data_IF_612286212003
#
_entry.id   IF_612286212003
#
_cell.length_a   1.000
_cell.length_b   1.000
_cell.length_c   1.000
_cell.angle_alpha   90.00
_cell.angle_beta   90.00
_cell.angle_gamma   90.00
#
_symmetry.space_group_name_H-M   'P 1'
#
loop_
_entity.id
_entity.type
_entity.pdbx_description
1 polymer ?
#
# COMPACT_ATOMS: atom_id res chain seq x y z
N UNK A 1 24.87 -12.12 7.91
CA UNK A 1 23.40 -11.63 7.68
C UNK A 1 21.93 -11.84 7.66
N UNK A 2 22.03 -13.20 7.70
CA UNK A 2 20.60 -13.36 7.13
C UNK A 2 19.48 -14.40 7.89
N UNK A 3 20.68 -14.96 9.43
CA UNK A 3 19.93 -16.06 10.15
C UNK A 3 19.02 -15.72 11.08
N UNK A 4 18.25 -14.40 11.22
CA UNK A 4 17.59 -14.03 12.44
C UNK A 4 16.11 -13.56 11.78
N UNK A 5 15.35 -13.95 11.36
CA UNK A 5 14.35 -13.63 10.34
C UNK A 5 13.01 -14.79 10.58
N UNK A 6 12.77 -14.27 11.71
CA UNK A 6 11.44 -15.46 11.62
C UNK A 6 10.27 -15.48 10.97
N UNK A 7 10.24 -14.78 10.42
CA UNK A 7 9.19 -14.21 9.06
C UNK A 7 9.17 -15.11 7.96
N UNK A 8 8.39 -16.15 7.30
CA UNK A 8 8.45 -17.04 6.13
C UNK A 8 8.08 -15.91 5.15
N UNK A 9 7.59 -14.70 5.16
CA UNK A 9 6.87 -14.02 3.96
C UNK A 9 8.49 -12.78 3.73
N UNK A 10 8.84 -12.65 4.76
CA UNK A 10 10.52 -11.88 4.89
C UNK A 10 11.05 -12.58 3.47
N UNK A 11 10.83 -13.87 4.35
CA UNK A 11 12.35 -15.26 3.71
C UNK A 11 12.24 -15.13 2.30
N UNK A 12 10.69 -15.38 1.80
CA UNK A 12 10.54 -15.63 0.81
C UNK A 12 10.73 -14.28 0.08
N UNK A 13 10.42 -13.61 0.04
CA UNK A 13 11.14 -11.89 -0.80
C UNK A 13 12.66 -12.11 -0.55
N UNK A 14 13.11 -12.13 0.13
CA UNK A 14 14.92 -12.25 0.11
C UNK A 14 15.43 -12.89 -0.57
N UNK A 15 14.21 -14.77 -1.06
CA UNK A 15 15.13 -15.13 -1.87
C UNK A 15 15.10 -14.62 -3.26
N UNK A 16 13.74 -14.08 -3.97
CA UNK A 16 13.70 -13.16 -4.81
C UNK A 16 14.98 -12.67 -5.48
N UNK A 17 15.65 -12.31 -4.58
CA UNK A 17 16.59 -11.25 -5.37
C UNK A 17 18.02 -11.83 -4.68
N UNK A 18 18.59 -12.30 -3.47
CA UNK A 18 19.29 -12.99 -2.77
C UNK A 18 20.26 -11.99 -3.04
N UNK A 19 20.43 -11.27 -2.57
CA UNK A 19 21.34 -9.48 -2.12
C UNK A 19 21.87 -9.19 -3.68
N UNK A 20 21.11 -10.30 -4.65
CA UNK A 20 22.21 -9.52 -5.85
C UNK A 20 21.65 -8.33 -6.38
N UNK A 21 21.98 -7.19 -6.98
CA UNK A 21 22.07 -5.99 -7.40
C UNK A 21 21.42 -5.89 -9.10
N UNK A 22 21.88 -6.91 -9.60
CA UNK A 22 21.63 -6.76 -11.55
C UNK A 22 21.03 -7.61 -11.41
N UNK A 23 20.04 -8.30 -10.88
CA UNK A 23 18.69 -8.51 -11.55
C UNK A 23 17.22 -8.40 -10.20
N UNK A 24 17.46 -7.12 -10.21
CA UNK A 24 15.75 -6.53 -9.33
C UNK A 24 14.65 -6.19 -9.81
N UNK A 25 14.24 -6.65 -11.63
CA UNK A 25 13.03 -7.07 -11.80
C UNK A 25 12.95 -8.39 -11.43
N UNK A 26 11.54 -8.95 -11.25
CA UNK A 26 11.51 -10.33 -11.07
C UNK A 26 10.03 -10.98 -11.95
N UNK A 27 9.62 -9.65 -12.25
CA UNK A 27 8.30 -9.55 -13.27
C UNK A 27 8.39 -8.50 -14.02
N UNK A 28 7.52 -8.40 -15.05
CA UNK A 28 7.59 -7.01 -15.57
C UNK A 28 6.88 -6.62 -14.82
N UNK A 29 7.65 -5.51 -14.79
CA UNK A 29 7.08 -4.28 -13.83
C UNK A 29 7.10 -4.45 -12.34
N UNK A 30 7.66 -5.48 -12.05
CA UNK A 30 7.45 -5.85 -10.77
C UNK A 30 9.47 -5.98 -9.86
N UNK A 31 9.53 -5.04 -9.00
CA UNK A 31 10.79 -4.89 -9.04
C UNK A 31 10.97 -5.10 -7.16
N UNK A 32 12.45 -5.93 -6.57
CA UNK A 32 12.46 -6.13 -5.48
C UNK A 32 13.18 -5.69 -5.32
N UNK A 33 13.31 -4.33 -5.49
CA UNK A 33 14.97 -3.56 -4.98
C UNK A 33 14.73 -2.67 -3.54
N UNK A 34 13.38 -2.43 -3.40
CA UNK A 34 12.86 -1.71 -2.11
C UNK A 34 13.16 -2.83 -1.27
N UNK A 35 13.19 -3.97 -1.40
CA UNK A 35 13.99 -5.33 0.22
C UNK A 35 15.52 -5.12 0.05
N UNK A 36 15.92 -3.93 -0.63
CA UNK A 36 17.61 -4.00 -0.15
C UNK A 36 17.70 -2.91 0.72
N UNK A 37 16.42 -1.95 0.90
CA UNK A 37 16.85 -0.97 1.71
C UNK A 37 15.98 -1.11 3.04
N UNK A 38 14.53 -1.63 3.19
CA UNK A 38 13.50 -1.39 4.02
C UNK A 38 13.90 -3.05 4.75
N UNK A 39 13.91 -3.81 5.89
CA UNK A 39 13.33 -4.68 6.22
C UNK A 39 11.95 -4.73 6.19
N UNK A 40 11.45 -6.24 5.55
CA UNK A 40 10.24 -6.51 5.31
C UNK A 40 10.40 -7.43 4.21
N UNK A 41 9.16 -7.67 3.65
CA UNK A 41 8.62 -8.36 2.59
C UNK A 41 8.39 -7.05 1.57
N UNK A 42 8.64 -6.76 0.33
CA UNK A 42 8.58 -5.73 -0.29
C UNK A 42 8.87 -5.99 -1.96
N UNK A 43 7.73 -5.46 -2.72
CA UNK A 43 8.31 -5.64 -4.28
C UNK A 43 7.42 -4.19 -4.37
N UNK A 44 7.93 -3.70 -5.59
CA UNK A 44 7.22 -2.29 -6.34
C UNK A 44 6.98 -3.04 -7.57
N UNK A 45 5.76 -2.06 -7.72
CA UNK A 45 5.13 -1.67 -9.10
C UNK A 45 5.71 -0.37 -9.78
N UNK A 46 6.39 -0.84 -10.22
CA UNK A 46 7.35 0.43 -11.25
C UNK A 46 7.13 0.74 -12.90
N UNK A 47 6.54 1.71 -13.22
CA UNK A 47 5.56 2.28 -14.57
C UNK A 47 5.39 3.68 -14.70
N UNK A 48 4.53 3.69 -15.75
CA UNK A 48 3.60 4.68 -15.65
C UNK A 48 2.31 4.62 -15.13
N UNK A 49 1.51 5.15 -14.95
CA UNK A 49 0.16 5.29 -14.70
C UNK A 49 -0.33 3.93 -14.97
N UNK A 50 -0.42 3.81 -16.59
CA UNK A 50 -1.45 3.05 -17.26
C UNK A 50 -0.42 1.28 -16.66
N UNK A 51 0.87 1.19 -16.65
CA UNK A 51 1.03 0.17 -16.89
C UNK A 51 1.33 -0.25 -15.42
N UNK A 52 1.02 0.26 -14.31
CA UNK A 52 1.02 0.22 -12.96
C UNK A 52 -0.76 -0.40 -12.28
N UNK A 53 -1.48 0.59 -13.47
CA UNK A 53 -3.05 -0.14 -13.45
C UNK A 53 -2.95 -1.36 -13.98
N UNK A 54 -2.59 -1.82 -15.10
CA UNK A 54 -2.49 -3.13 -15.82
C UNK A 54 -2.26 -3.91 -14.89
N UNK A 55 -1.67 -3.94 -13.47
CA UNK A 55 -0.97 -4.98 -13.09
C UNK A 55 -1.57 -4.81 -11.54
N UNK A 56 -2.01 -3.89 -11.59
CA UNK A 56 -3.23 -3.67 -10.41
C UNK A 56 -4.54 -4.35 -11.08
N UNK A 57 -4.76 -4.37 -12.51
CA UNK A 57 -5.67 -5.24 -12.81
C UNK A 57 -5.40 -6.62 -13.10
N UNK A 58 -4.59 -7.15 -13.13
CA UNK A 58 -3.67 -8.30 -13.18
C UNK A 58 -3.78 -9.01 -11.80
N UNK A 59 -3.62 -8.68 -10.73
CA UNK A 59 -4.01 -9.30 -9.66
C UNK A 59 -5.40 -8.99 -9.34
N UNK A 60 -6.26 -7.85 -9.51
CA UNK A 60 -7.62 -8.52 -9.41
C UNK A 60 -8.19 -9.41 -10.09
N UNK A 61 -8.02 -9.28 -11.27
CA UNK A 61 -8.18 -11.15 -12.27
C UNK A 61 -8.17 -12.38 -11.59
N UNK A 62 -6.97 -12.09 -10.82
CA UNK A 62 -6.83 -13.31 -9.87
C UNK A 62 -7.28 -13.46 -8.24
N UNK A 63 -8.48 -12.64 -8.17
CA UNK A 63 -9.11 -12.59 -6.91
C UNK A 63 -8.26 -12.33 -5.90
N UNK A 64 -7.45 -11.06 -6.35
CA UNK A 64 -6.88 -10.32 -4.82
C UNK A 64 -7.47 -8.62 -5.16
N UNK A 65 -8.51 -8.80 -3.98
CA UNK A 65 -9.35 -7.49 -4.04
C UNK A 65 -9.04 -6.52 -2.93
N UNK A 66 -8.02 -6.54 -2.21
CA UNK A 66 -7.56 -5.89 -0.91
C UNK A 66 -5.99 -5.18 -1.22
N UNK A 67 -5.41 -4.27 -1.26
CA UNK A 67 -4.04 -3.74 -1.64
C UNK A 67 -3.80 -3.22 -0.43
N UNK A 68 -2.53 -3.16 0.16
CA UNK A 68 -2.42 -2.42 0.91
C UNK A 68 -0.80 -1.80 0.03
N UNK A 69 -0.55 -0.27 -0.19
CA UNK A 69 0.28 0.34 -0.68
C UNK A 69 1.05 1.25 -0.28
N UNK A 70 2.52 1.44 0.08
CA UNK A 70 3.43 2.65 0.20
C UNK A 70 4.16 2.73 -0.73
N UNK A 71 4.17 4.11 -0.62
CA UNK A 71 5.23 4.91 -1.49
C UNK A 71 5.85 5.77 -0.82
N UNK A 72 7.26 6.16 -1.79
CA UNK A 72 7.97 7.53 -0.91
C UNK A 72 8.27 8.71 -1.49
N UNK A 73 8.12 10.03 -0.79
CA UNK A 73 7.19 10.25 0.20
C UNK A 73 6.03 9.95 0.27
N UNK A 74 5.27 9.47 1.47
CA UNK A 74 4.18 8.78 1.24
C UNK A 74 2.87 9.58 0.81
N UNK A 75 3.50 10.68 1.60
CA UNK A 75 2.19 11.87 1.09
C UNK A 75 1.93 12.17 -0.17
N UNK A 76 2.70 12.07 -0.99
CA UNK A 76 3.29 13.05 -2.23
C UNK A 76 2.75 11.58 -3.25
N UNK A 77 2.99 10.07 -2.55
CA UNK A 77 2.72 9.33 -3.64
C UNK A 77 1.32 8.80 -3.59
N UNK A 78 0.87 8.91 -2.41
CA UNK A 78 -0.89 8.83 -2.13
C UNK A 78 -1.53 10.02 -2.91
N UNK A 79 -1.21 10.88 -2.96
CA UNK A 79 -2.11 12.06 -4.00
C UNK A 79 -1.22 11.20 -5.91
N UNK A 80 -0.06 11.19 -5.99
CA UNK A 80 -0.22 10.36 -7.47
C UNK A 80 -0.97 9.28 -7.93
N UNK A 81 -1.07 7.90 -7.11
CA UNK A 81 -1.54 7.10 -6.94
C UNK A 81 -3.39 7.10 -6.94
N UNK A 82 -3.74 8.36 -6.00
CA UNK A 82 -5.27 8.67 -6.18
C UNK A 82 -5.55 9.54 -7.74
N UNK A 83 -4.31 10.23 -8.30
CA UNK A 83 -5.24 11.26 -9.25
C UNK A 83 -4.30 10.75 -10.43
N UNK A 84 -3.35 9.67 -10.32
CA UNK A 84 -2.93 9.55 -11.66
C UNK A 84 -3.46 8.05 -12.49
N UNK A 85 -3.65 6.84 -11.00
CA UNK A 85 -4.02 5.61 -10.70
C UNK A 85 -5.35 5.18 -11.10
N UNK A 86 -6.03 6.12 -9.89
CA UNK A 86 -7.64 5.32 -9.84
C UNK A 86 -8.05 5.70 -11.05
N UNK A 87 -7.78 6.79 -11.45
CA UNK A 87 -8.95 6.64 -12.53
C UNK A 87 -9.01 5.78 -13.76
N UNK A 88 -7.83 4.90 -13.67
CA UNK A 88 -7.89 3.69 -14.68
C UNK A 88 -8.47 2.47 -14.22
N UNK A 89 -9.14 2.67 -12.75
CA UNK A 89 -9.30 1.51 -12.40
C UNK A 89 -10.70 1.17 -12.44
N UNK A 90 -11.58 -0.32 -12.56
CA UNK A 90 -12.80 -0.48 -12.80
C UNK A 90 -13.55 -0.58 -11.34
N UNK A 91 -12.67 0.01 -10.53
CA UNK A 91 -13.70 0.12 -9.21
C UNK A 91 -14.57 1.34 -8.86
N UNK A 92 -15.74 1.52 -8.43
CA UNK A 92 -16.45 2.13 -7.47
C UNK A 92 -16.28 2.82 -6.37
N UNK A 93 -15.53 4.59 -6.45
CA UNK A 93 -15.63 5.05 -5.52
C UNK A 93 -16.84 4.25 -4.49
N UNK A 94 -16.75 3.80 -3.50
CA UNK A 94 -17.84 3.71 -2.33
C UNK A 94 -18.15 4.80 -1.88
N UNK A 95 -19.18 5.54 -2.43
CA UNK A 95 -19.74 7.00 -2.62
C UNK A 95 -19.53 7.37 -1.33
N UNK A 96 -18.78 8.54 -0.83
CA UNK A 96 -18.89 8.84 0.41
C UNK A 96 -19.22 7.86 1.86
N UNK A 97 -18.74 7.58 2.49
CA UNK A 97 -19.26 6.90 3.81
C UNK A 97 -18.92 8.27 4.68
N UNK A 98 -19.91 9.05 4.37
CA UNK A 98 -19.92 10.31 5.23
C UNK A 98 -19.21 10.49 6.38
N UNK A 99 -17.57 10.87 6.12
CA UNK A 99 -16.94 10.76 6.89
C UNK A 99 -16.86 12.47 7.59
N UNK A 100 -17.89 12.87 8.10
CA UNK A 100 -17.81 13.76 9.32
C UNK A 100 -16.89 13.92 9.78
N UNK A 101 -16.11 14.27 9.40
CA UNK A 101 -14.49 14.89 10.10
C UNK A 101 -14.72 15.38 11.07
N UNK A 102 -15.03 15.14 12.28
CA UNK A 102 -15.50 16.24 13.31
C UNK A 102 -14.23 17.29 13.95
N UNK A 103 -14.25 18.50 13.89
CA UNK A 103 -13.35 19.34 14.45
C UNK A 103 -12.85 18.42 15.51
N UNK A 104 -11.53 17.97 15.72
CA UNK A 104 -10.56 17.30 16.44
C UNK A 104 -9.66 16.08 15.52
N UNK A 105 -8.73 15.96 16.53
CA UNK A 105 -7.76 15.11 16.24
C UNK A 105 -7.85 13.64 15.95
N UNK A 106 -7.67 13.10 14.57
CA UNK A 106 -7.73 11.49 14.65
C UNK A 106 -6.49 10.71 15.00
N UNK A 107 -6.69 9.89 16.28
CA UNK A 107 -6.36 8.53 16.48
C UNK A 107 -6.94 7.28 16.64
N UNK A 108 -6.83 6.79 15.48
CA UNK A 108 -6.67 5.25 15.06
C UNK A 108 -7.66 5.17 14.32
N UNK A 109 -7.46 4.38 13.27
CA UNK A 109 -8.99 3.78 12.32
C UNK A 109 -10.09 3.64 12.88
N UNK A 110 -11.13 4.41 12.64
CA UNK A 110 -12.67 4.30 13.05
C UNK A 110 -13.27 4.22 14.22
N UNK A 111 -12.78 4.35 15.34
CA UNK A 111 -13.13 4.92 16.73
C UNK A 111 -13.31 6.17 16.64
N UNK A 112 -14.83 6.27 16.66
CA UNK A 112 -15.89 7.81 17.02
C UNK A 112 -16.05 7.96 18.37
N UNK A 113 -15.17 8.94 19.06
CA UNK A 113 -16.44 9.14 20.74
C UNK A 113 -17.48 9.35 20.53
N UNK A 114 -18.35 8.46 21.44
CA UNK A 114 -19.49 8.89 21.52
C UNK A 114 -19.85 10.16 22.15
N UNK A 115 -20.81 11.11 21.21
CA UNK A 115 -21.20 12.17 21.55
C UNK A 115 -21.82 12.10 22.57
N UNK A 116 -22.23 11.23 23.54
CA UNK A 116 -22.61 11.49 24.83
C UNK A 116 -22.00 11.76 25.92
N UNK A 117 -20.57 11.57 25.54
CA UNK A 117 -19.35 11.97 26.85
C UNK A 117 -19.06 13.47 27.13
N UNK A 118 -19.34 13.79 25.80
CA UNK A 118 -18.96 15.67 25.81
C UNK A 118 -20.11 16.15 26.14
N UNK A 119 -21.34 15.87 26.98
CA UNK A 119 -22.35 16.99 27.33
C UNK A 119 -22.20 16.85 28.96
N UNK A 120 -21.35 16.12 29.89
CA UNK A 120 -21.72 15.75 31.16
C UNK A 120 -20.35 16.28 31.94
N UNK A 121 -19.92 17.80 31.35
CA UNK A 121 -18.68 18.66 32.50
C UNK A 121 -19.21 19.73 31.85
N UNK A 122 -20.37 20.85 32.75
CA UNK A 122 -20.83 21.75 33.29
C UNK A 122 -20.88 21.78 34.87
#
# INVERSE_FOLDING_TARGET
>A
MLQGMDSVGQRRMVELHQGRKDKLEISPNLWAGIGLVRGGAGTALVGDPQTVADRIIEYQSLGIDTFIFSGYPHLEEAYYLAELVFPLLPFKRSGDTGLSVPAGEIIGNNHFPDAASAASSS
#
